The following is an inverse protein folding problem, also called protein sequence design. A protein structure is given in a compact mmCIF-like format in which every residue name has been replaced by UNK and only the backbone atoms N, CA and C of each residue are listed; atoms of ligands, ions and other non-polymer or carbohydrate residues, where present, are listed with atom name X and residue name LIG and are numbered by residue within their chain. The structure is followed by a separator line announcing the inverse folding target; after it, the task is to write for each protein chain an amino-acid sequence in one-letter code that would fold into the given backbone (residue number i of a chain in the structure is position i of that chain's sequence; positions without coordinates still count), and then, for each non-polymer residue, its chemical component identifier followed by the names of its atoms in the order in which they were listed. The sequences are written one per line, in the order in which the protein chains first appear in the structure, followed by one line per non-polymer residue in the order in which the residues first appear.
data_IF_818555971191
#
_entry.id   IF_818555971191
#
_cell.length_a   1.000
_cell.length_b   1.000
_cell.length_c   1.000
_cell.angle_alpha   90.00
_cell.angle_beta   90.00
_cell.angle_gamma   90.00
#
_symmetry.space_group_name_H-M   'P 1'
#
loop_
_entity.id
_entity.type
_entity.pdbx_description
1 polymer ?
#
# COMPACT_ATOMS: atom_id res chain seq x y z
N UNK A 1 46.79 16.63 -52.32
CA UNK A 1 46.55 16.76 -51.09
C UNK A 1 46.10 15.64 -50.75
N UNK A 2 46.73 14.92 -49.62
CA UNK A 2 45.62 14.26 -48.98
C UNK A 2 45.57 14.37 -47.70
N UNK A 3 44.54 14.33 -47.45
CA UNK A 3 43.39 14.46 -45.71
C UNK A 3 44.00 13.63 -45.25
N UNK A 4 44.41 13.96 -44.07
CA UNK A 4 44.79 12.71 -42.75
C UNK A 4 43.66 12.32 -42.47
N UNK A 5 43.71 10.90 -42.00
CA UNK A 5 42.56 10.09 -41.91
C UNK A 5 42.10 10.38 -39.90
N UNK A 6 40.95 10.72 -39.66
CA UNK A 6 40.43 10.96 -38.38
C UNK A 6 40.77 9.13 -37.22
N UNK A 7 41.51 9.67 -36.58
CA UNK A 7 41.70 8.70 -35.40
C UNK A 7 40.70 9.07 -34.20
N UNK A 8 39.90 8.76 -34.07
CA UNK A 8 39.03 8.75 -32.65
C UNK A 8 38.39 7.47 -32.34
N UNK A 9 39.13 7.35 -30.79
CA UNK A 9 38.86 7.11 -29.69
C UNK A 9 38.01 5.75 -29.77
N UNK A 10 38.03 4.50 -29.31
CA UNK A 10 36.72 3.76 -28.94
C UNK A 10 36.84 4.11 -27.35
N UNK A 11 35.60 4.82 -26.53
CA UNK A 11 35.02 5.01 -25.56
C UNK A 11 34.59 3.02 -24.66
N UNK A 12 35.14 2.72 -23.91
CA UNK A 12 34.80 1.78 -22.76
C UNK A 12 33.72 1.63 -22.73
N UNK A 13 32.55 0.38 -22.79
CA UNK A 13 31.59 -0.25 -22.37
C UNK A 13 31.41 0.00 -20.87
N UNK A 14 30.93 0.99 -20.20
CA UNK A 14 30.91 0.65 -18.90
C UNK A 14 30.19 -0.34 -18.80
N UNK A 15 30.75 -1.68 -17.92
CA UNK A 15 30.21 -3.08 -17.36
C UNK A 15 29.06 -2.59 -16.63
N UNK A 16 27.84 -2.49 -16.29
CA UNK A 16 27.00 -2.28 -15.40
C UNK A 16 26.84 -3.46 -14.35
N UNK A 17 27.25 -2.53 -13.25
CA UNK A 17 27.88 -3.72 -12.05
C UNK A 17 26.12 -4.41 -12.00
N UNK A 18 25.48 -5.35 -12.13
CA UNK A 18 24.23 -5.75 -11.88
C UNK A 18 24.32 -5.65 -10.07
N UNK A 19 24.23 -4.34 -9.34
CA UNK A 19 23.85 -4.22 -7.89
C UNK A 19 22.72 -5.07 -7.76
N UNK A 20 22.34 -6.42 -7.76
CA UNK A 20 21.43 -7.46 -6.62
C UNK A 20 20.38 -6.45 -6.06
N UNK A 21 19.01 -6.26 -5.98
CA UNK A 21 18.50 -5.90 -5.44
C UNK A 21 18.42 -6.12 -4.10
N UNK A 22 18.19 -4.83 -2.85
CA UNK A 22 18.33 -5.62 -1.41
C UNK A 22 16.93 -6.26 -1.33
N UNK A 23 16.74 -7.13 -0.68
CA UNK A 23 15.58 -7.93 -0.55
C UNK A 23 14.63 -7.10 0.27
N UNK A 24 13.68 -7.03 -0.02
CA UNK A 24 12.34 -6.51 0.53
C UNK A 24 12.01 -7.06 1.66
N UNK A 25 12.69 -5.83 2.95
CA UNK A 25 12.25 -6.62 4.43
C UNK A 25 11.21 -6.77 4.33
N UNK A 26 9.99 -7.57 4.57
CA UNK A 26 8.65 -8.02 4.80
C UNK A 26 8.57 -8.23 6.48
N UNK A 27 8.03 -7.37 7.01
CA UNK A 27 8.28 -7.24 8.55
C UNK A 27 7.46 -8.55 9.03
N UNK A 28 7.02 -8.88 8.94
CA UNK A 28 5.84 -10.26 8.91
C UNK A 28 6.49 -11.66 8.55
N UNK A 29 7.77 -11.43 7.89
CA UNK A 29 8.34 -13.09 8.21
C UNK A 29 9.53 -13.05 9.38
N UNK A 30 9.57 -12.01 9.81
CA UNK A 30 10.27 -11.93 11.29
C UNK A 30 9.35 -11.96 12.56
N UNK A 31 7.92 -11.24 12.34
CA UNK A 31 6.79 -11.20 13.34
C UNK A 31 6.57 -12.77 14.07
N UNK A 32 7.03 -13.17 15.16
CA UNK A 32 5.91 -13.98 15.92
C UNK A 32 4.84 -13.74 15.87
N UNK A 33 3.63 -14.60 15.14
CA UNK A 33 2.26 -14.44 15.07
C UNK A 33 2.28 -14.81 16.54
N UNK A 34 1.32 -13.62 17.25
CA UNK A 34 0.83 -14.53 18.45
C UNK A 34 0.23 -15.66 18.47
N UNK A 35 0.76 -16.67 19.66
CA UNK A 35 0.48 -17.86 19.38
C UNK A 35 -1.14 -17.91 19.13
N UNK A 36 -1.72 -16.97 20.30
CA UNK A 36 -3.11 -17.02 20.22
C UNK A 36 -3.77 -15.87 19.60
N UNK A 37 -4.39 -16.54 18.44
CA UNK A 37 -5.68 -15.43 17.42
C UNK A 37 -6.31 -14.55 18.24
N UNK A 38 -6.68 -14.82 19.65
CA UNK A 38 -7.46 -13.81 20.39
C UNK A 38 -6.80 -12.43 20.42
N UNK A 39 -5.18 -12.49 20.78
CA UNK A 39 -4.31 -11.02 20.44
C UNK A 39 -4.57 -10.47 19.54
N UNK A 40 -4.74 -10.73 18.15
CA UNK A 40 -5.29 -10.18 17.04
C UNK A 40 -6.61 -9.59 17.03
N UNK A 41 -7.43 -9.86 17.93
CA UNK A 41 -8.92 -9.64 18.23
C UNK A 41 -8.94 -8.23 18.73
N UNK A 42 -7.67 -8.15 19.67
CA UNK A 42 -7.68 -6.97 20.87
C UNK A 42 -7.06 -5.85 19.92
N UNK A 43 -6.27 -6.23 19.02
CA UNK A 43 -5.78 -5.10 18.07
C UNK A 43 -6.67 -4.49 17.20
N UNK A 44 -8.13 -5.25 16.96
CA UNK A 44 -8.65 -4.68 16.34
C UNK A 44 -10.10 -4.03 16.71
N UNK A 45 -9.93 -4.08 18.06
CA UNK A 45 -10.47 -3.39 18.84
C UNK A 45 -10.07 -1.94 19.39
N UNK A 46 -8.84 -1.96 18.98
CA UNK A 46 -8.11 -0.02 19.43
C UNK A 46 -8.32 0.64 18.11
N UNK A 47 -9.08 0.18 17.18
CA UNK A 47 -9.06 1.29 15.85
C UNK A 47 -10.10 2.39 16.27
N UNK A 48 -10.08 3.80 15.48
CA UNK A 48 -10.85 4.44 15.52
C UNK A 48 -11.94 4.37 14.83
N UNK A 49 -13.32 4.40 15.60
CA UNK A 49 -14.49 4.22 15.10
C UNK A 49 -14.94 4.71 13.61
N UNK A 50 -16.00 4.27 12.93
CA UNK A 50 -15.95 4.63 11.44
C UNK A 50 -17.17 5.85 11.79
N UNK A 51 -16.37 6.68 10.63
CA UNK A 51 -17.44 8.22 11.08
C UNK A 51 -18.15 8.68 9.51
N UNK A 52 -19.08 9.55 9.82
CA UNK A 52 -19.67 10.00 8.26
C UNK A 52 -19.21 10.42 6.96
N UNK A 53 -18.91 9.97 6.17
CA UNK A 53 -18.26 10.93 5.28
C UNK A 53 -18.41 11.84 4.46
N UNK A 54 -18.53 12.99 4.21
CA UNK A 54 -19.05 14.09 3.69
C UNK A 54 -18.81 13.51 2.39
N UNK A 55 -17.94 13.11 1.46
CA UNK A 55 -17.72 13.00 0.48
C UNK A 55 -18.87 11.95 -0.34
N UNK A 56 -19.44 10.85 0.71
CA UNK A 56 -20.88 10.40 -0.10
C UNK A 56 -22.11 11.49 -0.01
N UNK A 57 -21.94 12.41 0.54
CA UNK A 57 -23.24 13.33 0.57
C UNK A 57 -23.88 13.52 -0.91
N UNK A 58 -25.33 13.48 -1.18
CA UNK A 58 -26.18 13.30 -2.59
C UNK A 58 -25.67 11.71 -3.32
N UNK A 59 -25.33 10.44 -2.62
CA UNK A 59 -24.92 9.32 -3.08
C UNK A 59 -26.16 8.32 -2.25
N UNK A 60 -26.54 7.24 -2.63
CA UNK A 60 -27.29 6.23 -2.06
C UNK A 60 -26.97 6.05 -0.82
N UNK A 61 -25.40 5.74 -0.76
CA UNK A 61 -24.56 5.19 0.14
C UNK A 61 -23.84 6.47 1.53
N UNK A 62 -24.32 7.52 1.60
CA UNK A 62 -24.26 9.18 2.17
C UNK A 62 -24.22 8.64 3.78
N UNK A 63 -25.43 7.39 4.22
CA UNK A 63 -25.52 6.47 5.41
C UNK A 63 -24.52 5.84 6.13
N UNK A 64 -23.47 5.62 4.98
CA UNK A 64 -22.32 4.27 5.14
C UNK A 64 -21.26 5.44 6.21
N UNK A 65 -21.20 4.94 7.16
CA UNK A 65 -20.27 5.03 8.29
C UNK A 65 -18.49 4.45 7.95
N UNK A 66 -17.29 5.03 7.79
CA UNK A 66 -16.39 4.29 7.23
C UNK A 66 -15.17 5.01 7.80
N UNK A 67 -13.99 4.42 7.96
CA UNK A 67 -13.06 4.85 8.49
C UNK A 67 -12.19 6.17 7.76
N UNK A 68 -11.98 7.40 7.77
CA UNK A 68 -11.38 8.58 6.81
C UNK A 68 -10.60 8.24 6.04
N UNK A 69 -9.35 7.19 6.40
CA UNK A 69 -8.20 6.88 5.58
C UNK A 69 -8.51 5.82 4.29
N UNK A 70 -10.18 5.48 4.42
CA UNK A 70 -9.73 4.36 3.28
C UNK A 70 -10.11 5.04 1.81
N UNK A 71 -9.67 4.58 0.58
CA UNK A 71 -9.36 5.26 -0.36
C UNK A 71 -9.98 4.99 -1.27
N UNK A 72 -10.82 5.83 -1.93
CA UNK A 72 -11.86 5.94 -3.15
C UNK A 72 -11.71 5.80 -4.31
N UNK A 73 -11.33 4.29 -4.91
CA UNK A 73 -10.99 3.90 -6.06
C UNK A 73 -12.20 4.07 -7.50
N UNK A 74 -13.20 4.88 -7.29
CA UNK A 74 -14.26 5.12 -8.35
C UNK A 74 -15.04 6.13 -7.92
N UNK A 75 -14.35 7.30 -7.71
CA UNK A 75 -14.90 8.32 -7.22
C UNK A 75 -15.74 8.55 -6.00
N UNK A 76 -17.17 8.87 -6.65
CA UNK A 76 -18.15 9.14 -5.58
C UNK A 76 -19.34 8.26 -5.42
N UNK A 77 -19.55 7.34 -6.38
CA UNK A 77 -20.23 6.00 -6.25
C UNK A 77 -19.93 5.48 -7.77
N UNK A 78 -19.98 4.02 -7.88
CA UNK A 78 -20.30 3.34 -6.26
C UNK A 78 -19.64 3.25 -5.54
N UNK A 79 -19.80 2.54 -4.06
CA UNK A 79 -18.59 2.12 -2.82
C UNK A 79 -18.03 1.94 -3.44
N UNK A 80 -16.37 1.78 -3.68
CA UNK A 80 -15.74 0.90 -3.85
C UNK A 80 -14.36 1.65 -3.13
N UNK A 81 -13.75 1.50 -2.03
CA UNK A 81 -13.13 1.38 -1.21
C UNK A 81 -11.82 0.51 -1.10
N UNK A 82 -11.14 1.15 -0.96
CA UNK A 82 -9.60 0.01 -0.55
C UNK A 82 -8.61 1.11 0.75
N UNK A 83 -8.07 0.17 2.10
CA UNK A 83 -7.42 0.79 2.87
C UNK A 83 -5.75 1.03 2.33
N UNK A 84 -5.23 1.28 3.25
CA UNK A 84 -3.74 2.06 2.97
C UNK A 84 -2.74 0.69 3.20
N UNK A 85 -2.22 0.16 2.35
CA UNK A 85 -1.08 -0.71 2.91
C UNK A 85 -0.62 -0.94 4.19
N UNK A 86 0.16 0.38 4.53
CA UNK A 86 0.67 0.45 6.06
C UNK A 86 -0.55 -0.24 6.63
N UNK A 87 -1.57 0.48 6.81
CA UNK A 87 -2.71 0.13 7.42
C UNK A 87 -3.30 -1.60 7.97
N UNK A 88 -3.11 -2.02 6.77
CA UNK A 88 -3.46 -3.66 7.09
C UNK A 88 -2.24 -4.48 7.57
N UNK A 89 -0.96 -4.05 7.47
CA UNK A 89 0.07 -4.45 7.66
C UNK A 89 0.33 -4.02 9.34
N UNK A 90 -0.08 -2.82 9.91
CA UNK A 90 -0.72 -2.70 11.14
C UNK A 90 -1.25 -3.38 12.09
N UNK A 91 -2.34 -4.20 11.44
CA UNK A 91 -2.98 -4.98 12.22
C UNK A 91 -2.94 -7.23 12.22
N UNK A 92 -1.39 -7.11 11.73
CA UNK A 92 -1.17 -8.76 11.85
C UNK A 92 -2.31 -9.23 10.99
N UNK A 93 -2.65 -10.03 12.02
CA UNK A 93 -3.67 -11.35 10.59
C UNK A 93 -5.33 -10.55 10.35
N UNK A 94 -6.27 -9.57 11.18
CA UNK A 94 -7.37 -9.82 11.19
C UNK A 94 -7.39 -8.39 11.11
N UNK A 95 -7.91 -8.18 10.24
CA UNK A 95 -8.30 -6.63 9.27
C UNK A 95 -9.51 -5.74 10.16
N UNK A 96 -9.44 -4.85 11.38
CA UNK A 96 -10.27 -4.43 12.13
C UNK A 96 -11.50 -3.98 10.16
N UNK A 97 -12.79 -4.23 11.09
CA UNK A 97 -13.80 -3.89 10.16
C UNK A 97 -13.76 -2.38 9.46
N UNK A 98 -13.20 -1.34 10.52
CA UNK A 98 -13.36 -0.09 9.91
C UNK A 98 -12.60 0.47 8.93
N UNK A 99 -11.26 -0.56 8.72
CA UNK A 99 -10.06 -0.98 7.45
C UNK A 99 -10.20 -1.69 6.73
N UNK A 100 -11.69 -2.56 6.50
CA UNK A 100 -11.92 -3.69 5.77
C UNK A 100 -12.39 -2.92 4.25
N UNK A 101 -11.73 -3.42 3.11
CA UNK A 101 -12.14 -3.46 2.02
C UNK A 101 -13.57 -3.01 1.77
N UNK A 102 -14.00 -2.11 0.65
CA UNK A 102 -15.65 -2.34 0.30
C UNK A 102 -15.63 -2.26 -1.46
N UNK A 103 -16.47 -2.83 -1.97
CA UNK A 103 -16.92 -3.13 -3.69
C UNK A 103 -17.97 -3.27 -3.46
#
# INVERSE_FOLDING_TARGET
LRLPRASTCSAPVAQEASVAPAPILIPWKNTTFPPDWRSSYLLCLEVEPPVCDSRGEATSDAWVRRHPALVRLTGKHPFNLEPLVPWLMAHDFITPAPHHYHY
#
